data_IF_204667359275
#
_entry.id   IF_204667359275
#
_cell.length_a   1.000
_cell.length_b   1.000
_cell.length_c   1.000
_cell.angle_alpha   90.00
_cell.angle_beta   90.00
_cell.angle_gamma   90.00
#
_symmetry.space_group_name_H-M   'P 1'
#
loop_
_entity.id
_entity.type
_entity.pdbx_description
1 polymer ?
#
# COMPACT_ATOMS: atom_id res chain seq x y z
N UNK A 1 10.35 -38.55 31.78
CA UNK A 1 11.39 -37.70 32.24
C UNK A 1 11.18 -37.47 33.60
N UNK A 2 12.03 -37.21 34.22
CA UNK A 2 12.48 -37.26 35.68
C UNK A 2 11.81 -36.15 36.02
N UNK A 3 11.59 -36.08 37.57
CA UNK A 3 11.19 -35.18 38.40
C UNK A 3 12.14 -33.81 38.59
N UNK A 4 13.49 -34.59 38.12
CA UNK A 4 14.53 -33.26 38.24
C UNK A 4 14.61 -32.81 36.87
N UNK A 5 14.40 -33.38 36.08
CA UNK A 5 14.26 -32.23 34.82
C UNK A 5 12.86 -31.47 34.44
N UNK A 6 11.96 -31.82 34.93
CA UNK A 6 10.55 -30.76 35.40
C UNK A 6 10.85 -30.30 35.95
N UNK A 7 11.75 -30.44 37.37
CA UNK A 7 12.00 -28.99 38.15
C UNK A 7 12.89 -28.13 37.46
N UNK A 8 13.74 -28.56 37.27
CA UNK A 8 14.71 -27.72 36.18
C UNK A 8 14.10 -26.89 35.40
N UNK A 9 13.37 -27.66 34.19
CA UNK A 9 12.52 -26.83 33.10
C UNK A 9 11.69 -25.59 33.69
N UNK A 10 11.08 -25.77 34.91
CA UNK A 10 9.89 -25.05 35.06
C UNK A 10 10.21 -23.74 35.95
N UNK A 11 11.23 -24.27 36.66
CA UNK A 11 12.18 -22.92 37.76
C UNK A 11 13.21 -22.28 36.84
N UNK A 12 13.93 -22.99 35.74
CA UNK A 12 15.03 -22.03 35.28
C UNK A 12 14.52 -22.28 34.02
N UNK A 13 14.48 -22.92 32.97
CA UNK A 13 14.04 -22.36 31.60
C UNK A 13 12.74 -21.86 31.41
N UNK A 14 11.65 -21.88 32.25
CA UNK A 14 10.64 -20.86 31.85
C UNK A 14 10.93 -19.50 31.87
N UNK A 15 11.59 -19.05 33.74
CA UNK A 15 12.09 -17.68 33.52
C UNK A 15 12.77 -17.24 32.55
N UNK A 16 13.89 -18.10 32.14
CA UNK A 16 15.05 -17.32 31.45
C UNK A 16 14.17 -17.65 29.64
N UNK A 17 12.99 -18.26 29.75
CA UNK A 17 12.45 -17.82 27.76
C UNK A 17 11.56 -16.70 27.74
N UNK A 18 11.32 -16.04 29.11
CA UNK A 18 10.40 -14.95 29.71
C UNK A 18 11.44 -13.85 29.33
N UNK A 19 12.86 -13.83 29.98
CA UNK A 19 13.91 -12.77 29.99
C UNK A 19 14.56 -12.57 28.99
N UNK A 20 14.70 -14.01 28.14
CA UNK A 20 15.25 -13.76 26.38
C UNK A 20 14.21 -13.02 25.78
N UNK A 21 13.64 -12.96 25.78
CA UNK A 21 12.24 -12.19 24.75
C UNK A 21 12.82 -10.45 25.13
N UNK A 22 13.00 -10.20 26.52
CA UNK A 22 13.28 -8.91 27.06
C UNK A 22 14.37 -8.35 26.61
N UNK A 23 15.53 -9.38 27.24
CA UNK A 23 17.00 -8.68 27.19
C UNK A 23 18.11 -10.11 26.64
N UNK A 24 17.93 -10.21 25.48
CA UNK A 24 19.15 -11.45 24.87
C UNK A 24 20.35 -11.13 25.39
N UNK A 25 21.12 -10.28 25.71
CA UNK A 25 22.34 -10.16 25.83
C UNK A 25 22.37 -10.19 27.20
N UNK A 26 21.69 -10.15 28.42
CA UNK A 26 21.76 -10.21 29.60
C UNK A 26 21.61 -11.71 29.71
N UNK A 27 20.68 -12.36 29.45
CA UNK A 27 20.55 -13.92 29.58
C UNK A 27 22.03 -14.63 28.90
N UNK A 28 22.52 -13.94 27.92
CA UNK A 28 23.51 -14.98 27.55
C UNK A 28 24.75 -14.59 28.76
N UNK A 29 24.90 -13.50 28.65
CA UNK A 29 25.93 -13.43 30.26
C UNK A 29 25.46 -14.18 31.24
N UNK A 30 24.71 -14.10 31.78
CA UNK A 30 24.24 -15.13 33.34
C UNK A 30 24.22 -16.43 32.71
N UNK A 31 24.15 -16.90 31.62
CA UNK A 31 24.52 -18.43 31.56
C UNK A 31 26.20 -19.03 31.03
N UNK A 32 26.50 -17.34 30.42
CA UNK A 32 27.78 -17.71 30.18
C UNK A 32 28.75 -17.98 31.78
N UNK A 33 28.09 -17.14 32.54
CA UNK A 33 28.47 -17.26 34.03
C UNK A 33 28.33 -18.17 34.95
N UNK A 34 27.51 -18.99 34.73
CA UNK A 34 27.08 -19.75 35.47
C UNK A 34 28.02 -21.12 34.93
N UNK A 35 28.03 -21.39 33.84
CA UNK A 35 28.77 -22.42 32.92
C UNK A 35 30.34 -22.64 33.60
N UNK A 36 30.83 -21.73 33.88
CA UNK A 36 32.30 -20.81 34.56
C UNK A 36 32.21 -21.42 35.60
N UNK A 37 31.60 -21.97 36.44
CA UNK A 37 31.02 -22.48 38.10
C UNK A 37 31.65 -24.23 38.51
N UNK A 38 30.94 -25.08 36.74
CA UNK A 38 31.44 -26.40 37.03
C UNK A 38 31.70 -27.32 35.51
N UNK A 39 32.37 -27.84 35.52
CA UNK A 39 32.84 -28.59 33.98
C UNK A 39 31.87 -29.42 33.72
N UNK A 40 30.63 -30.05 34.38
CA UNK A 40 29.41 -30.74 34.26
C UNK A 40 28.73 -30.38 33.49
N UNK A 41 28.31 -28.91 33.56
CA UNK A 41 27.62 -28.09 33.03
C UNK A 41 28.12 -27.13 31.20
N UNK A 42 29.32 -27.28 31.15
CA UNK A 42 30.00 -27.19 29.55
C UNK A 42 29.17 -27.26 28.65
N UNK A 43 28.53 -28.48 28.57
CA UNK A 43 27.45 -29.15 27.40
C UNK A 43 26.63 -28.51 27.22
N UNK A 44 25.42 -28.40 28.71
CA UNK A 44 24.39 -27.56 28.02
C UNK A 44 24.60 -26.16 28.50
N UNK A 45 25.95 -25.32 28.73
CA UNK A 45 25.51 -24.02 28.72
C UNK A 45 25.98 -23.93 26.78
N UNK A 46 26.96 -24.74 26.50
CA UNK A 46 26.84 -24.58 24.68
C UNK A 46 25.94 -24.35 24.01
N UNK A 47 25.21 -26.06 24.59
CA UNK A 47 23.68 -26.14 24.04
C UNK A 47 22.71 -24.80 23.94
N UNK A 48 22.60 -24.07 24.94
CA UNK A 48 21.94 -23.05 25.50
C UNK A 48 22.51 -21.77 24.67
N UNK A 49 23.68 -21.84 24.70
CA UNK A 49 24.22 -20.62 23.98
C UNK A 49 24.08 -20.59 22.43
N UNK A 50 23.85 -22.02 21.72
CA UNK A 50 23.46 -22.08 20.59
C UNK A 50 21.80 -21.90 20.43
N UNK A 51 21.32 -22.45 21.24
CA UNK A 51 19.80 -21.49 21.22
C UNK A 51 19.26 -20.09 21.08
N UNK A 52 20.11 -19.81 22.18
CA UNK A 52 19.77 -17.90 22.10
C UNK A 52 20.92 -17.43 21.18
N UNK A 53 21.56 -17.61 20.56
CA UNK A 53 22.38 -17.24 19.49
C UNK A 53 21.42 -17.33 18.11
N UNK A 54 21.00 -18.38 17.94
CA UNK A 54 19.54 -18.60 17.36
C UNK A 54 18.36 -18.05 17.10
N UNK A 55 18.25 -17.74 18.36
CA UNK A 55 17.31 -16.84 18.53
C UNK A 55 16.99 -15.74 18.73
N UNK A 56 18.55 -14.70 19.09
CA UNK A 56 18.67 -13.27 18.44
C UNK A 56 18.76 -13.37 16.93
N UNK A 57 19.33 -14.27 16.04
CA UNK A 57 19.44 -14.15 14.91
C UNK A 57 18.20 -13.77 14.55
N UNK A 58 17.22 -15.16 14.35
CA UNK A 58 15.81 -15.32 14.22
C UNK A 58 15.14 -13.78 14.31
N UNK A 59 15.34 -13.28 15.77
CA UNK A 59 14.56 -12.40 16.25
C UNK A 59 15.25 -10.79 15.47
N UNK A 60 16.30 -10.64 15.17
CA UNK A 60 17.50 -9.38 14.35
C UNK A 60 16.50 -9.45 13.04
N UNK A 61 16.80 -10.85 12.04
CA UNK A 61 16.31 -11.00 10.78
C UNK A 61 14.74 -10.53 10.69
N UNK A 62 13.60 -10.46 11.98
CA UNK A 62 12.38 -10.10 11.88
C UNK A 62 12.53 -8.51 12.01
N UNK A 63 13.21 -8.40 13.01
CA UNK A 63 13.32 -7.36 12.88
C UNK A 63 13.47 -6.30 11.53
N UNK A 64 14.66 -6.27 10.79
CA UNK A 64 14.78 -6.04 9.54
C UNK A 64 14.29 -6.28 8.62
N UNK A 65 13.92 -7.18 8.80
CA UNK A 65 12.13 -7.38 7.52
C UNK A 65 11.26 -6.42 8.21
N UNK A 66 10.40 -6.16 8.81
CA UNK A 66 9.83 -5.01 9.56
C UNK A 66 10.23 -3.81 9.83
N UNK A 67 11.66 -3.47 9.92
CA UNK A 67 11.93 -2.34 9.28
C UNK A 67 12.33 -2.04 7.95
N UNK A 68 12.60 -2.87 7.14
CA UNK A 68 12.50 -2.85 5.91
C UNK A 68 10.78 -2.33 5.04
N UNK A 69 10.04 -3.24 5.98
CA UNK A 69 8.42 -3.41 5.17
C UNK A 69 7.87 -1.95 5.61
N UNK A 70 8.55 -1.23 6.85
CA UNK A 70 8.69 0.57 7.29
C UNK A 70 8.70 1.00 6.34
N UNK A 71 10.45 0.96 5.98
CA UNK A 71 10.61 1.80 4.69
C UNK A 71 10.10 1.77 3.66
N UNK A 72 9.84 0.99 2.73
CA UNK A 72 8.58 0.53 1.40
C UNK A 72 7.14 0.98 2.28
N UNK A 73 6.82 1.00 3.24
CA UNK A 73 5.27 1.81 3.29
C UNK A 73 5.66 3.09 3.31
N UNK A 74 6.36 3.64 3.96
CA UNK A 74 6.42 5.12 4.44
C UNK A 74 7.00 5.67 2.67
N UNK A 75 7.86 4.89 1.45
CA UNK A 75 7.79 5.30 -0.04
C UNK A 75 6.05 5.42 -0.58
N UNK A 76 5.34 4.52 0.04
CA UNK A 76 4.07 4.01 -0.86
C UNK A 76 3.30 5.37 -0.20
N UNK A 77 2.90 5.35 1.17
CA UNK A 77 2.35 6.89 1.41
C UNK A 77 2.97 8.18 1.15
N UNK A 78 4.06 8.69 0.64
CA UNK A 78 4.96 9.64 0.19
C UNK A 78 4.51 10.14 -1.53
N UNK A 79 4.29 8.60 -1.85
CA UNK A 79 4.11 8.44 -3.81
C UNK A 79 2.32 8.55 -3.41
N UNK A 80 2.01 8.40 -2.50
CA UNK A 80 0.14 7.93 -2.74
C UNK A 80 -0.45 9.80 -2.23
N UNK A 81 0.46 10.38 -1.36
CA UNK A 81 0.02 11.78 -0.86
C UNK A 81 0.73 12.75 -2.08
N UNK A 82 1.53 12.43 -2.55
CA UNK A 82 2.23 13.41 -3.53
C UNK A 82 1.23 13.18 -5.14
N UNK A 83 0.40 12.20 -5.48
CA UNK A 83 -0.59 11.74 -6.48
C UNK A 83 -1.81 12.65 -5.57
N UNK A 84 -1.99 12.15 -4.64
CA UNK A 84 -3.17 13.34 -4.19
C UNK A 84 -3.14 14.46 -4.39
N UNK A 85 -1.82 14.90 -3.59
CA UNK A 85 -1.89 16.66 -3.78
C UNK A 85 -2.18 16.83 -5.10
N UNK A 86 -1.39 16.38 -5.79
CA UNK A 86 -1.82 16.68 -7.56
C UNK A 86 -3.17 16.33 -7.92
N UNK A 87 -3.86 15.55 -7.89
CA UNK A 87 -5.30 15.19 -8.48
C UNK A 87 -6.16 16.55 -7.68
N UNK A 88 -5.75 16.98 -6.38
CA UNK A 88 -6.60 17.96 -5.93
C UNK A 88 -6.21 19.18 -6.55
N UNK A 89 -5.19 19.29 -6.98
CA UNK A 89 -4.64 20.74 -7.54
C UNK A 89 -5.69 20.76 -8.89
N UNK A 90 -5.27 19.78 -9.53
CA UNK A 90 -5.69 19.55 -10.58
C UNK A 90 -7.27 20.25 -10.64
N UNK A 91 -8.02 19.01 -10.28
CA UNK A 91 -9.73 19.01 -9.71
C UNK A 91 -9.61 20.56 -9.34
N UNK A 92 -9.45 21.00 -8.39
CA UNK A 92 -9.64 22.54 -8.18
C UNK A 92 -9.62 23.75 -9.44
N UNK A 93 -8.12 23.37 -10.17
CA UNK A 93 -7.90 23.96 -11.38
C UNK A 93 -8.81 24.09 -12.60
N UNK A 94 -9.32 22.87 -12.65
CA UNK A 94 -10.43 22.31 -13.91
C UNK A 94 -12.23 22.87 -13.50
N UNK A 95 -12.17 23.17 -11.91
CA UNK A 95 -13.19 23.63 -11.29
C UNK A 95 -13.91 25.06 -11.56
N UNK A 96 -12.89 25.62 -11.27
CA UNK A 96 -12.37 27.22 -11.28
C UNK A 96 -12.35 27.82 -12.64
N UNK A 97 -11.98 27.13 -13.83
CA UNK A 97 -11.36 27.97 -14.96
C UNK A 97 -12.52 27.16 -15.99
N UNK A 98 -12.96 28.79 -16.26
CA UNK A 98 -14.10 28.52 -17.45
C UNK A 98 -13.41 28.92 -18.77
N UNK A 99 -13.53 27.70 -19.43
CA UNK A 99 -12.74 28.24 -20.81
C UNK A 99 -13.62 29.07 -21.72
N UNK A 100 -12.66 29.97 -22.29
CA UNK A 100 -13.59 30.79 -23.37
C UNK A 100 -13.87 29.75 -25.07
N UNK A 101 -12.94 29.49 -25.01
CA UNK A 101 -12.61 28.57 -26.32
C UNK A 101 -13.58 27.07 -26.24
N UNK A 102 -14.19 27.24 -27.16
CA UNK A 102 -15.42 25.90 -27.17
C UNK A 102 -14.52 24.51 -27.34
N UNK A 103 -13.97 24.20 -28.04
CA UNK A 103 -12.51 23.31 -27.96
C UNK A 103 -12.01 22.82 -26.64
N UNK A 104 -12.25 23.73 -26.05
CA UNK A 104 -11.49 23.24 -24.43
C UNK A 104 -12.49 22.76 -23.98
N UNK A 105 -13.91 23.48 -23.55
CA UNK A 105 -14.43 23.12 -22.67
C UNK A 105 -15.06 22.09 -23.48
N UNK A 106 -15.18 21.23 -24.05
CA UNK A 106 -15.38 20.09 -25.15
C UNK A 106 -13.90 18.97 -23.74
N UNK A 107 -13.04 19.22 -23.60
CA UNK A 107 -11.97 18.09 -23.21
C UNK A 107 -12.54 18.22 -21.69
N UNK A 108 -12.64 19.29 -21.08
CA UNK A 108 -13.05 19.29 -19.41
C UNK A 108 -13.58 18.55 -18.81
N UNK A 109 -14.70 17.67 -19.42
CA UNK A 109 -15.51 16.48 -18.83
C UNK A 109 -14.53 15.13 -18.95
N UNK A 110 -13.51 15.11 -20.12
CA UNK A 110 -12.63 14.19 -19.96
C UNK A 110 -11.44 13.69 -19.27
N UNK A 111 -10.97 15.05 -18.68
CA UNK A 111 -9.94 15.07 -17.85
C UNK A 111 -10.62 15.32 -16.32
N UNK A 112 -11.83 15.64 -16.28
CA UNK A 112 -12.47 15.55 -15.22
C UNK A 112 -12.77 14.05 -14.92
N UNK A 113 -13.18 12.96 -15.54
CA UNK A 113 -13.24 11.16 -15.65
C UNK A 113 -11.88 11.09 -15.16
N UNK A 114 -10.77 11.65 -15.89
CA UNK A 114 -9.14 10.88 -16.10
C UNK A 114 -9.26 11.37 -14.31
N UNK A 115 -8.70 12.07 -13.58
CA UNK A 115 -8.65 12.47 -12.17
C UNK A 115 -9.78 11.90 -11.85
N UNK A 116 -11.08 11.53 -11.80
CA UNK A 116 -11.68 10.81 -10.76
C UNK A 116 -11.48 9.11 -11.35
N UNK A 117 -10.89 8.59 -12.57
CA UNK A 117 -10.21 6.91 -12.58
C UNK A 117 -8.90 6.64 -11.57
N UNK A 118 -8.14 8.01 -11.98
CA UNK A 118 -6.80 8.32 -11.29
C UNK A 118 -6.91 7.75 -9.53
N UNK A 119 -7.90 8.49 -8.81
CA UNK A 119 -8.05 8.82 -7.76
C UNK A 119 -8.39 6.98 -7.32
N UNK A 120 -9.55 6.85 -7.74
CA UNK A 120 -10.47 5.27 -7.61
C UNK A 120 -9.43 4.31 -7.94
N UNK A 121 -8.52 4.36 -8.38
CA UNK A 121 -7.26 3.38 -9.15
C UNK A 121 -6.40 3.55 -7.74
N UNK A 122 -6.14 5.12 -7.30
CA UNK A 122 -5.13 5.05 -6.10
C UNK A 122 -5.64 4.57 -4.56
N UNK A 123 -6.60 4.90 -4.34
CA UNK A 123 -7.43 4.80 -3.35
C UNK A 123 -7.13 3.36 -2.57
N UNK A 124 -7.45 2.19 -3.82
CA UNK A 124 -7.44 1.26 -3.02
C UNK A 124 -6.29 0.24 -3.16
N UNK A 125 -5.53 0.87 -3.96
CA UNK A 125 -3.71 0.20 -3.74
C UNK A 125 -3.13 0.93 -2.41
N UNK A 126 -3.79 1.80 -2.16
CA UNK A 126 -3.01 2.74 -0.44
C UNK A 126 -4.09 1.96 0.54
N UNK A 127 -5.19 1.40 0.44
CA UNK A 127 -5.62 1.30 1.50
C UNK A 127 -5.16 -0.79 1.61
N UNK A 128 -5.12 -1.46 0.54
CA UNK A 128 -3.95 -2.59 0.57
C UNK A 128 -2.83 -2.24 0.86
N UNK A 129 -1.64 -1.17 0.67
CA UNK A 129 -1.05 -0.95 1.44
C UNK A 129 -0.81 -0.92 3.18
N UNK A 130 -1.97 0.27 3.44
CA UNK A 130 -2.28 0.22 4.91
C UNK A 130 -2.40 -1.48 5.75
N UNK A 131 -2.63 -2.50 4.90
CA UNK A 131 -3.04 -4.18 5.65
C UNK A 131 -1.54 -4.48 6.22
N UNK A 132 -1.76 -5.01 7.77
CA UNK A 132 -0.82 -5.26 8.09
C UNK A 132 -0.45 -6.67 8.14
N UNK A 133 -0.55 -7.50 7.18
CA UNK A 133 -0.39 -8.19 6.29
C UNK A 133 0.49 -8.09 5.25
N UNK A 134 0.75 -7.10 4.73
CA UNK A 134 1.34 -6.25 3.03
C UNK A 134 2.58 -6.89 3.10
N UNK A 135 3.30 -7.19 2.08
CA UNK A 135 4.50 -8.03 2.08
C UNK A 135 5.26 -6.87 1.55
N UNK A 136 6.97 -7.20 2.06
CA UNK A 136 7.34 -6.05 0.98
C UNK A 136 7.70 -5.86 -0.32
N UNK A 137 6.87 -7.12 -1.10
CA UNK A 137 7.25 -7.16 -2.80
C UNK A 137 6.22 -6.90 -2.50
N UNK A 138 4.55 -6.68 -2.38
CA UNK A 138 3.19 -6.08 -2.03
C UNK A 138 3.61 -4.40 -1.67
N UNK A 139 4.29 -4.35 -0.75
CA UNK A 139 4.45 -3.09 -1.04
C UNK A 139 5.30 -2.74 -2.02
N UNK A 140 6.39 -2.85 -2.75
CA UNK A 140 7.17 -2.77 -3.90
C UNK A 140 6.12 -2.58 -5.28
N UNK A 141 5.21 -3.18 -5.44
CA UNK A 141 4.53 -3.66 -6.61
C UNK A 141 3.22 -2.47 -6.79
N UNK A 142 2.52 -2.13 -5.26
CA UNK A 142 1.96 -1.18 -5.46
C UNK A 142 2.65 0.20 -5.28
N UNK A 143 3.71 0.59 -4.91
CA UNK A 143 4.59 1.79 -4.90
C UNK A 143 5.10 2.12 -6.73
N UNK A 144 5.07 0.79 -7.54
CA UNK A 144 4.88 0.90 -9.25
C UNK A 144 4.00 1.23 -9.57
N UNK A 145 2.59 0.40 -9.25
CA UNK A 145 1.66 0.81 -9.65
C UNK A 145 0.91 2.49 -9.43
N UNK A 146 1.21 3.00 -8.33
CA UNK A 146 0.98 3.86 -8.25
C UNK A 146 1.85 5.39 -8.83
N UNK A 147 3.01 4.95 -9.16
CA UNK A 147 3.58 5.68 -9.84
C UNK A 147 3.45 5.51 -11.34
N UNK A 148 3.07 4.60 -11.95
CA UNK A 148 1.90 4.34 -13.07
C UNK A 148 1.12 5.56 -13.49
N UNK A 149 0.11 5.26 -12.14
CA UNK A 149 -0.79 6.28 -12.41
C UNK A 149 -0.49 7.97 -12.32
N UNK A 150 -0.07 7.96 -11.23
CA UNK A 150 0.92 9.53 -11.30
C UNK A 150 1.36 9.99 -12.98
N UNK A 151 1.98 8.63 -13.96
CA UNK A 151 3.03 8.88 -14.53
C UNK A 151 1.83 9.80 -15.53
N UNK A 152 0.58 8.83 -15.36
CA UNK A 152 -0.45 8.78 -16.80
C UNK A 152 -1.21 10.04 -16.29
N UNK A 153 -1.72 10.55 -15.11
CA UNK A 153 -1.95 11.73 -15.09
C UNK A 153 -1.25 12.61 -15.50
N UNK A 154 -0.33 13.06 -15.15
CA UNK A 154 0.87 14.07 -15.46
C UNK A 154 1.16 13.61 -17.06
N UNK A 155 0.73 12.84 -18.13
CA UNK A 155 1.06 12.61 -19.29
C UNK A 155 -0.40 13.31 -19.68
N UNK A 156 -1.74 12.90 -19.47
CA UNK A 156 -2.69 13.52 -20.02
C UNK A 156 -2.56 14.90 -19.99
N UNK A 157 -2.08 15.71 -18.72
CA UNK A 157 -1.96 16.97 -18.50
C UNK A 157 -1.31 17.77 -19.00
N UNK A 158 -0.05 17.10 -19.40
CA UNK A 158 0.85 17.79 -20.44
C UNK A 158 0.58 17.10 -21.70
N UNK A 159 -0.02 16.79 -22.02
CA UNK A 159 -1.22 16.43 -23.56
C UNK A 159 -1.90 17.81 -23.47
N UNK A 160 -2.83 17.97 -22.35
CA UNK A 160 -3.79 19.19 -22.69
C UNK A 160 -3.34 20.85 -22.62
N UNK A 161 -2.08 20.88 -22.19
CA UNK A 161 -0.92 21.74 -22.07
C UNK A 161 -0.89 22.14 -23.75
N UNK A 162 -0.28 21.43 -23.84
CA UNK A 162 0.36 20.72 -25.41
C UNK A 162 -0.87 21.35 -26.81
N UNK A 163 -1.90 20.70 -26.36
CA UNK A 163 -3.49 21.20 -27.42
C UNK A 163 -3.49 22.80 -26.97
N UNK A 164 -3.95 23.36 -25.85
CA UNK A 164 -4.32 24.32 -25.83
C UNK A 164 -3.30 25.72 -26.43
N UNK A 165 -1.72 25.24 -25.81
CA UNK A 165 -0.99 26.04 -26.70
C UNK A 165 -1.37 25.71 -28.55
N UNK A 166 -1.89 24.76 -29.12
CA UNK A 166 -1.52 24.53 -30.43
C UNK A 166 -2.51 25.09 -31.19
N UNK A 167 -3.76 25.08 -30.34
CA UNK A 167 -5.32 25.09 -30.46
C UNK A 167 -5.34 27.39 -30.85
N UNK A 168 -4.41 27.74 -30.10
CA UNK A 168 -4.09 29.35 -30.51
C UNK A 168 -3.49 29.43 -31.79
N UNK A 169 -3.02 28.49 -32.87
CA UNK A 169 -3.02 28.78 -34.07
C UNK A 169 -3.84 28.33 -34.91
N UNK A 170 -4.71 27.65 -34.75
CA UNK A 170 -5.71 27.11 -35.32
C UNK A 170 -6.91 28.08 -35.75
N UNK A 171 -7.71 27.47 -37.07
CA UNK A 171 -9.02 28.11 -37.04
C UNK A 171 -10.07 27.43 -36.02
N UNK A 172 -11.10 27.99 -35.87
CA UNK A 172 -12.60 27.20 -35.14
C UNK A 172 -12.90 25.98 -34.91
N UNK A 173 -12.73 25.48 -36.73
CA UNK A 173 -12.81 24.23 -37.14
C UNK A 173 -11.94 23.77 -36.57
N UNK A 174 -10.71 24.01 -36.98
CA UNK A 174 -9.24 22.85 -36.32
C UNK A 174 -9.19 23.03 -34.84
N UNK A 175 -9.61 23.74 -34.58
CA UNK A 175 -9.82 23.66 -32.99
C UNK A 175 -10.76 22.33 -32.17
N UNK A 176 -11.57 22.67 -32.87
CA UNK A 176 -13.03 21.60 -32.41
C UNK A 176 -12.49 20.05 -33.03
N UNK A 177 -12.17 19.90 -33.92
CA UNK A 177 -11.56 18.54 -34.42
C UNK A 177 -10.56 18.21 -33.91
N UNK A 178 -9.82 19.06 -33.58
CA UNK A 178 -8.49 18.88 -32.63
C UNK A 178 -8.87 18.35 -31.34
N UNK A 179 -9.70 18.75 -30.87
CA UNK A 179 -9.80 18.60 -29.22
C UNK A 179 -10.81 17.61 -29.59
N UNK A 180 -11.59 16.94 -30.25
CA UNK A 180 -12.19 15.91 -30.55
C UNK A 180 -11.26 14.77 -30.56
N UNK A 181 -10.34 14.62 -31.54
CA UNK A 181 -9.04 13.32 -31.38
C UNK A 181 -8.18 13.56 -30.21
N UNK A 182 -8.15 14.50 -29.27
CA UNK A 182 -7.49 14.63 -27.87
C UNK A 182 -8.34 13.51 -26.83
N UNK A 183 -9.92 13.82 -26.83
CA UNK A 183 -9.98 13.28 -26.26
C UNK A 183 -10.70 12.29 -26.45
N UNK A 184 -11.19 11.56 -27.84
CA UNK A 184 -10.77 10.34 -28.33
C UNK A 184 -9.31 9.51 -27.66
N UNK A 185 -8.65 9.85 -28.12
CA UNK A 185 -7.26 9.52 -26.98
C UNK A 185 -6.78 9.09 -26.17
N UNK A 186 -7.42 10.21 -25.66
CA UNK A 186 -7.24 10.20 -23.80
C UNK A 186 -8.49 9.46 -23.41
N UNK A 187 -9.56 8.93 -24.20
CA UNK A 187 -10.70 8.02 -23.62
C UNK A 187 -10.18 6.74 -24.16
N UNK A 188 -10.01 6.44 -25.14
CA UNK A 188 -9.16 4.92 -25.50
C UNK A 188 -8.10 4.31 -24.90
N UNK A 189 -7.19 5.41 -24.38
CA UNK A 189 -6.06 5.06 -22.97
C UNK A 189 -6.39 4.67 -21.84
N UNK A 190 -7.88 4.61 -21.53
CA UNK A 190 -8.58 3.66 -20.46
C UNK A 190 -10.00 3.26 -20.66
N UNK A 191 -10.52 1.84 -20.21
CA UNK A 191 -11.35 1.44 -20.33
C UNK A 191 -12.60 2.05 -19.34
N UNK A 192 -13.70 2.36 -20.16
CA UNK A 192 -14.87 3.21 -19.09
C UNK A 192 -15.03 2.28 -17.59
N UNK A 193 -15.09 2.84 -16.74
CA UNK A 193 -15.72 2.17 -15.02
C UNK A 193 -16.71 1.66 -15.91
N UNK A 194 -16.99 0.23 -15.91
CA UNK A 194 -18.10 -0.14 -15.71
C UNK A 194 -18.66 -0.14 -14.20
N UNK A 195 -19.88 0.78 -14.38
CA UNK A 195 -20.95 1.48 -13.16
C UNK A 195 -21.61 0.37 -13.41
N UNK A 196 -21.52 -1.00 -12.34
CA UNK A 196 -22.14 -2.28 -12.44
C UNK A 196 -23.42 -1.47 -11.72
N UNK A 197 -24.68 -1.25 -12.12
CA UNK A 197 -25.91 -1.06 -11.06
C UNK A 197 -25.93 -1.71 -10.12
N UNK A 198 -25.91 -1.17 -9.05
CA UNK A 198 -26.21 -2.28 -7.91
C UNK A 198 -27.38 -2.77 -8.33
N UNK A 199 -27.65 -3.99 -7.89
CA UNK A 199 -28.56 -5.09 -8.17
C UNK A 199 -29.74 -4.68 -6.46
N UNK A 200 -30.49 -3.19 -6.96
CA UNK A 200 -31.28 -3.33 -5.63
C UNK A 200 -32.50 -4.24 -5.68
N UNK A 201 -32.00 -5.25 -5.25
CA UNK A 201 -33.25 -6.62 -5.26
C UNK A 201 -33.47 -7.63 -3.89
N UNK A 202 -33.61 -6.37 -2.66
CA UNK A 202 -33.82 -6.91 -1.36
C UNK A 202 -35.48 -6.99 -1.27
N UNK A 203 -36.08 -8.40 -2.18
CA UNK A 203 -37.36 -8.93 -1.58
C UNK A 203 -38.41 -8.14 -0.72
N UNK A 204 -39.07 -7.46 -1.01
CA UNK A 204 -40.31 -6.86 -0.95
C UNK A 204 -41.00 -8.27 -0.95
N UNK A 205 -40.54 -9.39 0.33
CA UNK A 205 -41.61 -10.17 0.24
C UNK A 205 -43.25 -10.14 1.18
N UNK A 206 -44.13 -10.09 0.50
CA UNK A 206 -45.50 -9.86 0.72
C UNK A 206 -45.96 -11.09 1.41
N UNK A 207 -46.65 -10.25 2.89
CA UNK A 207 -47.24 -11.03 3.68
C UNK A 207 -48.45 -11.40 3.02
N UNK A 208 -49.48 -12.02 3.46
CA UNK A 208 -50.91 -12.83 3.30
C UNK A 208 -51.19 -13.90 2.11
N UNK A 209 -51.93 -15.20 2.32
CA UNK A 209 -52.63 -15.76 3.26
C UNK A 209 -52.75 -17.45 3.08
N UNK A 210 -53.03 -17.40 4.16
CA UNK A 210 -53.98 -19.08 4.37
C UNK A 210 -54.38 -19.99 3.91
N UNK A 211 -54.41 -21.09 4.20
CA UNK A 211 -54.97 -22.27 3.62
C UNK A 211 -54.64 -23.69 4.55
N UNK A 212 -54.98 -24.30 5.09
CA UNK A 212 -55.64 -25.92 5.91
C UNK A 212 -54.58 -26.27 7.00
#
# INVERSE_FOLDING_TARGET
>A
MSKIVKKVFAECMYPAAVILDKNPLATFTLLAFTASRSWEWIPFTLVASFIIIYAIHVHSRKMQEEDARKAKFKEVDSIFWKLGSYILDQRFFFEVRAEDVEALQLCLPAIQQRILVTQQKADPLFSAAKQASATSEQLAQIASDLRMLDAQIRGVMRGYSRLETRLQSYSPEQQLEAAKHWVTDINGTSPPVSVDPVDEDTNLGAAERDGE
#
